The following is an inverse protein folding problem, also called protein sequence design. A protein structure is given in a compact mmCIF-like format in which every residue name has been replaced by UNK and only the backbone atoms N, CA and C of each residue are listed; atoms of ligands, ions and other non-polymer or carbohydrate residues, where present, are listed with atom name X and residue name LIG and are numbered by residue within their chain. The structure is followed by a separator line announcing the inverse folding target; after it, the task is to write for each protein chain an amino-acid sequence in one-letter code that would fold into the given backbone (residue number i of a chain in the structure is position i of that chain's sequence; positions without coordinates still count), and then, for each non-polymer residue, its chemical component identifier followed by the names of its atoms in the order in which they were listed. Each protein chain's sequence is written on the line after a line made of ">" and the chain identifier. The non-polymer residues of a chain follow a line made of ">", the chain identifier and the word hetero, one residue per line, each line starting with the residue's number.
data_IF_179140097816
#
_entry.id   IF_179140097816
#
_cell.length_a   1.000
_cell.length_b   1.000
_cell.length_c   1.000
_cell.angle_alpha   90.00
_cell.angle_beta   90.00
_cell.angle_gamma   90.00
#
_symmetry.space_group_name_H-M   'P 1'
#
loop_
_entity.id
_entity.type
_entity.pdbx_description
1 polymer ?
#
# COMPACT_ATOMS: atom_id res chain seq x y z
N UNK A 1 10.54 3.55 -2.50
CA UNK A 1 8.91 3.12 -2.46
C UNK A 1 8.48 4.09 -1.45
N UNK A 2 7.41 4.92 -1.27
CA UNK A 2 6.76 5.53 -0.41
C UNK A 2 5.37 5.50 -0.32
N UNK A 3 5.04 6.15 0.66
CA UNK A 3 3.32 6.09 0.75
C UNK A 3 3.05 7.51 0.07
N UNK A 4 2.44 7.41 -0.81
CA UNK A 4 1.82 8.65 -2.22
C UNK A 4 0.95 9.60 -1.58
N UNK A 5 0.11 9.28 -0.78
CA UNK A 5 -1.37 9.93 0.01
C UNK A 5 -1.61 9.68 1.23
N UNK A 6 -2.58 10.75 1.93
CA UNK A 6 -3.32 10.38 3.05
C UNK A 6 -2.24 10.98 4.26
N UNK A 7 -2.46 10.54 5.44
CA UNK A 7 -1.65 10.86 6.45
C UNK A 7 -0.35 10.62 6.92
N UNK A 8 0.09 9.19 6.34
CA UNK A 8 1.37 8.82 6.12
C UNK A 8 2.16 9.05 5.03
N UNK A 9 1.92 9.96 3.80
CA UNK A 9 2.37 10.85 2.72
C UNK A 9 3.59 10.85 2.67
N UNK A 10 4.41 10.51 2.41
CA UNK A 10 6.05 10.85 2.58
C UNK A 10 6.44 9.17 3.04
N UNK A 11 6.17 8.58 3.84
CA UNK A 11 6.92 7.58 4.46
C UNK A 11 7.88 6.62 3.58
N UNK A 12 8.52 6.33 3.93
CA UNK A 12 9.57 5.74 3.12
C UNK A 12 9.13 4.65 3.57
N UNK A 13 8.99 3.17 2.59
CA UNK A 13 9.06 1.80 2.50
C UNK A 13 10.05 0.73 2.01
N UNK A 14 10.26 0.15 2.70
CA UNK A 14 11.39 -1.18 2.20
C UNK A 14 11.04 -1.57 1.01
N UNK A 15 11.57 -2.03 0.09
CA UNK A 15 11.30 -2.53 -0.64
C UNK A 15 12.09 -3.86 -1.28
N UNK A 16 12.30 -4.44 -2.20
CA UNK A 16 13.07 -5.80 -2.71
C UNK A 16 14.47 -4.88 -3.01
N UNK A 17 15.26 -5.95 -3.27
CA UNK A 17 16.66 -5.25 -3.76
C UNK A 17 16.40 -5.81 -5.74
N UNK A 18 15.48 -5.92 -6.26
CA UNK A 18 15.08 -5.76 -7.30
C UNK A 18 14.76 -4.70 -7.45
N UNK A 19 15.09 -3.70 -9.06
CA UNK A 19 15.50 -2.58 -9.35
C UNK A 19 13.88 -2.42 -10.33
N UNK A 20 12.90 -3.29 -9.89
CA UNK A 20 11.78 -3.29 -11.25
C UNK A 20 10.72 -1.95 -11.00
N UNK A 21 11.30 -1.83 -9.55
CA UNK A 21 10.00 -1.27 -8.52
C UNK A 21 9.60 -0.11 -8.86
N UNK A 22 9.55 0.79 -8.54
CA UNK A 22 9.90 1.97 -7.88
C UNK A 22 8.93 2.74 -8.36
N UNK A 23 9.41 3.93 -8.93
CA UNK A 23 8.36 5.15 -9.03
C UNK A 23 7.58 4.48 -9.81
N UNK A 24 7.18 4.25 -11.16
CA UNK A 24 6.11 3.25 -11.29
C UNK A 24 5.11 2.81 -10.24
N UNK A 25 5.40 1.60 -9.56
CA UNK A 25 4.78 1.55 -8.54
C UNK A 25 4.14 2.46 -8.04
N UNK A 26 4.66 3.08 -7.69
CA UNK A 26 4.43 4.46 -6.76
C UNK A 26 3.32 5.78 -7.54
N UNK A 27 3.23 5.66 -8.74
CA UNK A 27 2.46 6.34 -9.73
C UNK A 27 1.31 5.30 -9.67
N UNK A 28 1.25 4.13 -10.23
CA UNK A 28 0.21 3.21 -10.08
C UNK A 28 -1.03 3.04 -9.33
N UNK A 29 -0.09 2.92 -8.09
CA UNK A 29 -0.79 3.13 -6.72
C UNK A 29 -1.80 4.38 -6.55
N UNK A 30 -0.69 5.51 -6.84
CA UNK A 30 -1.48 7.12 -6.95
C UNK A 30 -2.73 6.71 -7.66
N UNK A 31 -2.29 6.47 -9.09
CA UNK A 31 -3.65 6.62 -9.79
C UNK A 31 -4.69 5.39 -9.60
N UNK A 32 -4.65 4.56 -8.96
CA UNK A 32 -5.51 3.59 -8.25
C UNK A 32 -6.39 4.41 -7.05
N UNK A 33 -6.02 4.64 -6.15
CA UNK A 33 -6.44 5.50 -5.43
C UNK A 33 -7.29 6.55 -5.44
N UNK A 34 -6.65 7.36 -5.89
CA UNK A 34 -7.15 8.60 -6.47
C UNK A 34 -8.29 8.44 -7.54
N UNK A 35 -8.74 6.96 -8.39
CA UNK A 35 -9.55 6.92 -8.95
C UNK A 35 -11.03 6.36 -8.04
N UNK A 36 -10.60 5.20 -6.71
CA UNK A 36 -11.28 4.62 -5.57
C UNK A 36 -11.97 5.93 -5.60
N UNK A 37 -11.50 7.09 -4.88
CA UNK A 37 -11.63 7.71 -4.10
C UNK A 37 -12.56 9.32 -4.82
N UNK A 38 -12.30 9.42 -5.82
CA UNK A 38 -12.51 10.61 -6.58
C UNK A 38 -13.87 9.94 -7.66
N UNK A 39 -13.69 8.70 -7.87
CA UNK A 39 -15.00 8.39 -9.21
C UNK A 39 -15.78 7.47 -8.02
N UNK A 40 -15.51 6.93 -7.01
CA UNK A 40 -16.41 5.45 -6.93
C UNK A 40 -16.45 6.39 -5.17
N UNK A 41 -16.92 7.31 -4.79
CA UNK A 41 -17.24 7.89 -3.65
C UNK A 41 -16.28 7.39 -2.15
N UNK A 42 -14.99 7.16 -2.39
CA UNK A 42 -14.03 6.62 -1.76
C UNK A 42 -14.59 5.73 -0.63
N UNK A 43 -14.56 4.30 -1.52
CA UNK A 43 -15.10 3.15 -0.48
C UNK A 43 -13.58 3.03 0.64
N UNK A 44 -12.71 3.30 0.43
CA UNK A 44 -11.01 3.19 1.36
C UNK A 44 -11.42 3.82 2.46
N UNK A 45 -12.26 4.77 2.89
CA UNK A 45 -12.38 5.60 4.48
C UNK A 45 -13.56 4.86 5.26
N UNK A 46 -12.55 4.05 6.25
CA UNK A 46 -13.50 3.08 7.14
C UNK A 46 -13.44 2.05 6.80
N UNK A 47 -12.59 1.27 5.63
CA UNK A 47 -12.79 0.00 4.65
C UNK A 47 -12.26 -0.57 5.99
N UNK A 48 -12.68 -1.90 5.33
CA UNK A 48 -11.73 -3.17 5.64
C UNK A 48 -11.13 -3.94 4.90
N UNK A 49 -9.49 -3.66 4.38
CA UNK A 49 -8.85 -4.44 3.68
C UNK A 49 -8.24 -5.44 3.89
N UNK A 50 -8.45 -6.50 2.61
CA UNK A 50 -7.54 -7.38 1.95
C UNK A 50 -7.15 -7.45 1.08
N UNK A 51 -5.21 -7.43 1.16
CA UNK A 51 -4.00 -7.54 0.76
C UNK A 51 -3.78 -8.80 0.28
N UNK A 52 -4.18 -9.12 -0.28
CA UNK A 52 -3.67 -10.61 -1.38
C UNK A 52 -1.97 -10.32 -1.71
N UNK A 53 -1.38 -10.83 -1.50
CA UNK A 53 0.17 -11.00 -1.93
C UNK A 53 0.34 -10.05 -1.65
N UNK A 54 0.72 -10.03 -0.54
CA UNK A 54 0.62 -8.36 -0.07
C UNK A 54 2.36 -7.80 0.16
N UNK A 55 3.07 -8.42 -0.84
CA UNK A 55 4.98 -8.30 -0.94
C UNK A 55 5.09 -7.32 0.34
N UNK A 56 5.40 -5.76 0.17
CA UNK A 56 6.25 -4.78 1.41
C UNK A 56 4.87 -4.62 2.12
N UNK A 57 3.67 -5.00 1.48
CA UNK A 57 2.57 -3.94 2.41
C UNK A 57 2.37 -2.66 1.91
N UNK A 58 2.91 -2.41 0.50
CA UNK A 58 2.35 -1.01 -0.12
C UNK A 58 1.04 -0.57 -0.05
N UNK A 59 0.16 -1.77 -1.02
CA UNK A 59 -1.30 -1.75 -1.67
C UNK A 59 -2.16 -0.77 0.03
N UNK A 60 -2.36 -2.04 1.26
CA UNK A 60 -2.47 -1.91 2.51
C UNK A 60 -2.18 -0.79 3.33
N UNK A 61 -0.88 -0.81 3.58
CA UNK A 61 -0.84 0.81 3.88
C UNK A 61 -0.88 1.58 3.17
N UNK A 62 -0.86 2.28 1.95
CA UNK A 62 -1.85 3.03 0.95
C UNK A 62 -3.24 3.47 1.74
N UNK A 63 -3.91 1.97 1.69
CA UNK A 63 -5.29 2.31 2.05
C UNK A 63 -5.20 2.74 3.41
N UNK A 64 -4.16 2.28 4.34
CA UNK A 64 -4.33 2.80 6.00
C UNK A 64 -4.50 4.43 5.72
N UNK A 65 -3.28 4.73 5.06
CA UNK A 65 -2.69 6.13 5.05
C UNK A 65 -4.13 7.02 4.86
N UNK A 66 -5.00 6.43 4.09
CA UNK A 66 -5.75 7.32 2.92
C UNK A 66 -7.52 6.78 3.60
N UNK A 67 -7.48 6.49 5.13
CA UNK A 67 -8.39 6.30 5.88
C UNK A 67 -9.15 4.75 5.89
N UNK A 68 -8.98 4.01 5.52
CA UNK A 68 -9.23 2.30 5.79
C UNK A 68 -8.85 2.46 7.54
N UNK A 69 -9.87 1.24 7.77
CA UNK A 69 -9.79 1.04 9.75
C UNK A 69 -9.04 -0.28 9.57
N UNK A 70 -8.95 -0.87 8.78
CA UNK A 70 -8.28 -1.94 8.58
C UNK A 70 -7.21 -2.60 7.94
N UNK A 71 -6.38 -3.50 7.95
CA UNK A 71 -6.07 -4.29 6.53
C UNK A 71 -5.27 -4.99 7.12
N UNK A 72 -5.34 -6.55 6.39
CA UNK A 72 -5.05 -7.58 6.65
C UNK A 72 -3.84 -7.99 5.21
N UNK A 73 -3.25 -8.40 5.59
CA UNK A 73 -2.00 -8.23 4.89
C UNK A 73 -1.88 -9.93 4.28
N UNK A 74 -1.48 -10.83 3.14
CA UNK A 74 -1.68 -12.15 3.06
C UNK A 74 -0.31 -11.96 2.04
N UNK A 75 0.72 -13.12 2.55
CA UNK A 75 1.79 -13.37 1.78
C UNK A 75 2.80 -14.87 2.08
N UNK A 76 2.88 -15.30 1.17
CA UNK A 76 3.69 -16.70 2.01
C UNK A 76 5.10 -16.91 1.32
N UNK A 77 5.80 -15.40 0.98
CA UNK A 77 7.01 -15.76 0.64
C UNK A 77 7.97 -14.87 1.65
N UNK A 78 8.83 -15.70 2.04
CA UNK A 78 9.66 -15.26 3.24
C UNK A 78 10.35 -13.85 3.27
N UNK A 79 10.99 -13.17 1.91
CA UNK A 79 11.19 -11.97 1.77
C UNK A 79 10.04 -11.50 2.22
N UNK A 80 8.81 -11.40 1.37
CA UNK A 80 8.02 -10.11 1.54
C UNK A 80 7.35 -10.39 2.66
N UNK A 81 7.38 -10.91 3.63
CA UNK A 81 6.93 -11.11 4.88
C UNK A 81 7.72 -10.51 5.67
N UNK A 82 9.24 -10.30 5.24
CA UNK A 82 10.16 -9.58 6.59
C UNK A 82 9.98 -8.16 6.07
N UNK A 83 9.84 -8.07 4.40
CA UNK A 83 9.45 -6.74 4.12
C UNK A 83 8.53 -5.73 5.11
N UNK A 84 7.03 -6.75 5.07
CA UNK A 84 5.83 -6.29 5.46
C UNK A 84 6.44 -6.15 6.76
N UNK A 85 7.00 -7.15 7.67
CA UNK A 85 6.69 -6.70 9.52
C UNK A 85 7.71 -5.48 9.46
N UNK A 86 8.95 -5.36 8.50
CA UNK A 86 9.66 -3.97 8.78
C UNK A 86 8.76 -2.38 8.34
N UNK A 87 7.53 -3.15 7.56
CA UNK A 87 6.80 -1.62 7.04
C UNK A 87 5.82 -1.47 8.40
N UNK A 88 5.56 -2.05 8.51
CA UNK A 88 3.87 -1.90 9.14
C UNK A 88 4.38 -1.74 10.63
#
# INVERSE_FOLDING_TARGET
>A
MRVVGGRLKGRNLASPASRDIRPTADRLRESLFNILIHAYDDPIEGARVLDLFAGTGALGIEAISRGAAFALFVDNGAEARALLRNNI
#
